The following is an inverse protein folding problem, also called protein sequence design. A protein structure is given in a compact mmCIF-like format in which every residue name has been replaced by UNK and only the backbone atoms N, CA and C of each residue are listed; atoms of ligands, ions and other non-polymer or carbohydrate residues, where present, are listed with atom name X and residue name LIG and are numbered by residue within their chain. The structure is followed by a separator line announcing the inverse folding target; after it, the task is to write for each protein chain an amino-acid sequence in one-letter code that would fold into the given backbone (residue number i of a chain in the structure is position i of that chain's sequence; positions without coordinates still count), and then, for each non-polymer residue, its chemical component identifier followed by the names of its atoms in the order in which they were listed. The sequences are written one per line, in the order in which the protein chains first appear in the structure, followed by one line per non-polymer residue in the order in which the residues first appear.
data_IF_431786914517
#
_entry.id   IF_431786914517
#
_cell.length_a   1.000
_cell.length_b   1.000
_cell.length_c   1.000
_cell.angle_alpha   90.00
_cell.angle_beta   90.00
_cell.angle_gamma   90.00
#
_symmetry.space_group_name_H-M   'P 1'
#
loop_
_entity.id
_entity.type
_entity.pdbx_description
1 polymer ?
#
# COMPACT_ATOMS: atom_id res chain seq x y z
N UNK A 1 -6.61 -20.68 22.36
CA UNK A 1 -6.20 -21.58 21.05
C UNK A 1 -5.70 -20.15 19.92
N UNK A 2 -4.32 -20.27 19.21
CA UNK A 2 -3.95 -18.80 18.58
C UNK A 2 -3.85 -19.57 17.09
N UNK A 3 -4.05 -18.32 16.19
CA UNK A 3 -3.32 -18.63 14.88
C UNK A 3 -2.47 -19.60 14.76
N UNK A 4 -2.30 -20.46 14.16
CA UNK A 4 -1.53 -22.05 13.61
C UNK A 4 -0.93 -21.42 11.98
N UNK A 5 0.25 -21.66 12.04
CA UNK A 5 1.18 -21.13 10.48
C UNK A 5 0.01 -22.46 9.43
N UNK A 6 -0.23 -22.12 8.00
CA UNK A 6 -0.44 -22.79 7.21
C UNK A 6 0.83 -23.22 6.27
N UNK A 7 1.24 -24.50 6.22
CA UNK A 7 2.41 -24.94 5.74
C UNK A 7 2.31 -24.37 3.94
N UNK A 8 2.98 -23.81 3.70
CA UNK A 8 2.76 -23.39 2.24
C UNK A 8 3.84 -25.12 1.53
N UNK A 9 3.55 -25.01 0.61
CA UNK A 9 3.54 -26.38 -0.54
C UNK A 9 4.79 -25.95 -0.94
N UNK A 10 5.75 -25.50 -0.92
CA UNK A 10 7.10 -25.22 -0.98
C UNK A 10 7.70 -24.79 0.26
N UNK A 11 8.66 -25.80 1.05
CA UNK A 11 9.14 -25.54 2.07
C UNK A 11 10.16 -24.60 2.10
N UNK A 12 10.49 -23.71 1.63
CA UNK A 12 11.52 -22.77 0.96
C UNK A 12 10.88 -21.69 0.94
N UNK A 13 9.39 -21.20 0.87
CA UNK A 13 8.34 -20.53 1.16
C UNK A 13 8.44 -19.47 2.50
N UNK A 14 8.44 -18.12 2.70
CA UNK A 14 8.11 -17.58 3.39
C UNK A 14 7.05 -17.74 4.18
N UNK A 15 6.99 -17.63 5.60
CA UNK A 15 5.40 -17.68 6.45
C UNK A 15 4.78 -16.73 6.04
N UNK A 16 3.67 -16.58 5.58
CA UNK A 16 2.71 -15.80 5.68
C UNK A 16 1.06 -15.64 6.27
N UNK A 17 0.60 -16.76 5.66
CA UNK A 17 -0.37 -17.22 6.03
C UNK A 17 -0.75 -17.50 7.71
N UNK A 18 -1.52 -17.59 8.43
CA UNK A 18 -1.99 -18.22 9.03
C UNK A 18 -3.36 -18.80 9.69
N UNK A 19 -4.01 -19.85 10.32
CA UNK A 19 -5.29 -20.51 10.06
C UNK A 19 -5.84 -20.48 11.59
N UNK A 20 -6.87 -20.59 12.18
CA UNK A 20 -7.66 -20.80 13.70
C UNK A 20 -8.62 -20.91 13.07
N UNK A 21 -9.14 -22.45 13.09
CA UNK A 21 -10.29 -22.84 12.69
C UNK A 21 -10.80 -22.57 11.29
N UNK A 22 -11.61 -21.64 11.31
CA UNK A 22 -12.15 -20.62 10.17
C UNK A 22 -11.75 -19.80 9.45
N UNK A 23 -10.83 -19.31 10.32
CA UNK A 23 -10.83 -18.11 10.37
C UNK A 23 -8.87 -17.97 9.64
N UNK A 24 -8.68 -17.29 9.13
CA UNK A 24 -7.30 -17.07 7.98
C UNK A 24 -7.03 -15.41 8.16
N UNK A 25 -5.48 -15.65 8.65
CA UNK A 25 -5.23 -14.19 8.64
C UNK A 25 -3.63 -14.02 7.52
N UNK A 26 -3.43 -13.24 7.09
CA UNK A 26 -1.63 -13.10 6.10
C UNK A 26 -1.31 -11.91 6.88
N UNK A 27 -0.70 -12.24 7.61
CA UNK A 27 0.90 -11.75 8.53
C UNK A 27 1.77 -11.18 7.28
N UNK A 28 1.69 -10.23 7.68
CA UNK A 28 3.20 -9.87 7.01
C UNK A 28 3.50 -8.80 8.32
N UNK A 29 5.02 -8.84 8.07
CA UNK A 29 6.62 -7.95 8.51
C UNK A 29 7.04 -6.75 8.11
N UNK A 30 7.24 -5.58 8.85
CA UNK A 30 8.27 -5.00 8.00
C UNK A 30 9.77 -5.77 8.14
N UNK A 31 9.98 -5.20 7.04
CA UNK A 31 11.41 -5.64 6.41
C UNK A 31 12.52 -5.00 7.62
N UNK A 32 13.42 -5.84 8.08
CA UNK A 32 14.19 -5.45 9.20
C UNK A 32 16.01 -6.46 8.82
N UNK A 33 16.76 -5.89 9.61
CA UNK A 33 18.07 -6.27 9.25
C UNK A 33 18.07 -7.55 9.87
N UNK A 34 17.40 -7.89 10.59
CA UNK A 34 17.12 -9.40 11.09
C UNK A 34 15.77 -9.58 11.03
N UNK A 35 15.44 -10.69 10.10
CA UNK A 35 14.11 -11.15 9.83
C UNK A 35 13.40 -12.09 10.93
N UNK A 36 12.22 -11.62 10.95
CA UNK A 36 11.85 -11.71 12.32
C UNK A 36 11.07 -13.47 11.99
N UNK A 37 11.03 -14.59 13.11
CA UNK A 37 10.91 -15.60 12.40
C UNK A 37 9.82 -15.95 13.51
N UNK A 38 9.11 -17.17 13.08
CA UNK A 38 7.75 -18.07 13.66
C UNK A 38 7.89 -19.36 13.68
N UNK A 39 7.98 -20.09 14.21
CA UNK A 39 8.32 -21.92 14.15
C UNK A 39 9.50 -22.12 13.59
N UNK A 40 10.52 -20.91 13.28
CA UNK A 40 11.62 -21.46 12.62
C UNK A 40 11.67 -20.85 11.40
N UNK A 41 10.54 -20.87 11.21
CA UNK A 41 10.49 -19.97 9.61
C UNK A 41 10.29 -18.84 9.64
N UNK A 42 10.74 -18.25 8.57
CA UNK A 42 11.09 -16.72 7.97
C UNK A 42 9.43 -16.18 7.82
N UNK A 43 9.03 -15.31 8.80
CA UNK A 43 7.88 -14.36 8.28
C UNK A 43 7.91 -13.30 7.19
N UNK A 44 7.16 -13.30 5.93
CA UNK A 44 6.99 -12.54 4.64
C UNK A 44 7.19 -11.16 5.19
N UNK A 45 8.60 -10.71 4.82
CA UNK A 45 9.02 -8.88 5.33
C UNK A 45 8.16 -8.47 3.79
N UNK A 46 8.02 -7.14 4.04
CA UNK A 46 7.56 -6.14 3.00
C UNK A 46 8.13 -5.25 3.37
N UNK A 47 9.09 -4.74 2.11
CA UNK A 47 10.29 -3.50 1.98
C UNK A 47 8.87 -2.25 2.52
N UNK A 48 8.90 -1.72 3.20
CA UNK A 48 8.41 -0.57 3.86
C UNK A 48 9.17 0.23 4.25
N UNK A 49 8.36 2.09 3.74
CA UNK A 49 9.00 2.83 4.73
C UNK A 49 8.75 2.92 6.10
N UNK A 50 9.75 2.89 6.99
CA UNK A 50 9.21 3.05 8.32
C UNK A 50 8.58 4.32 8.90
N UNK A 51 8.47 5.09 8.20
CA UNK A 51 7.78 6.77 8.09
C UNK A 51 6.70 6.30 7.70
N UNK A 52 6.35 5.69 6.90
CA UNK A 52 4.80 5.08 6.36
C UNK A 52 3.81 4.41 7.73
N UNK A 53 5.07 2.80 7.81
CA UNK A 53 4.44 2.41 8.58
C UNK A 53 3.99 2.86 10.50
N UNK A 54 4.34 4.10 10.42
CA UNK A 54 4.65 4.64 11.56
C UNK A 54 3.36 5.95 11.41
N UNK A 55 3.18 6.43 10.28
CA UNK A 55 2.26 6.56 9.90
C UNK A 55 0.48 6.31 10.22
N UNK A 56 0.04 6.07 11.20
CA UNK A 56 -1.18 5.58 11.52
C UNK A 56 -1.76 6.05 12.61
N UNK A 57 -2.95 6.10 12.53
CA UNK A 57 -4.02 6.30 13.17
C UNK A 57 -4.71 5.24 13.87
N UNK A 58 -5.01 5.36 15.46
CA UNK A 58 -5.43 4.22 16.02
C UNK A 58 -7.60 4.60 16.03
N UNK A 59 -7.48 3.25 16.33
CA UNK A 59 -9.07 3.45 16.12
C UNK A 59 -9.40 1.83 17.30
N UNK A 60 -10.02 2.12 18.40
CA UNK A 60 -10.75 1.08 19.47
C UNK A 60 -11.80 0.45 18.68
N UNK A 61 -11.50 -0.91 18.10
CA UNK A 61 -13.02 -1.85 17.76
C UNK A 61 -14.21 -1.78 19.04
N UNK A 62 -15.30 -2.96 18.55
CA UNK A 62 -16.73 -2.35 19.41
C UNK A 62 -15.73 -3.65 20.38
N UNK A 63 -14.63 -4.72 20.04
CA UNK A 63 -14.23 -5.61 21.27
C UNK A 63 -13.28 -5.46 22.18
N UNK A 64 -13.21 -3.37 21.86
CA UNK A 64 -12.13 -3.06 23.23
C UNK A 64 -11.15 -2.98 22.36
N UNK A 65 -10.81 -3.79 21.25
CA UNK A 65 -9.56 -4.14 20.74
C UNK A 65 -9.03 -2.68 19.84
N UNK A 66 -7.52 -2.26 20.01
CA UNK A 66 -7.13 -1.36 19.53
C UNK A 66 -6.10 -2.01 18.12
N UNK A 67 -6.44 -1.14 16.65
CA UNK A 67 -5.66 -1.38 15.45
C UNK A 67 -5.45 0.24 15.07
N UNK A 68 -4.18 -0.33 14.28
CA UNK A 68 -3.57 0.59 13.85
C UNK A 68 -3.66 0.63 12.32
N UNK A 69 -4.46 1.43 11.85
CA UNK A 69 -4.52 1.73 10.16
C UNK A 69 -3.79 3.00 9.87
N UNK A 70 -3.00 2.93 8.24
CA UNK A 70 -2.48 3.68 7.94
C UNK A 70 -3.21 4.96 7.79
N UNK A 71 -2.63 6.37 8.15
CA UNK A 71 -3.64 7.50 7.15
C UNK A 71 -3.70 7.58 5.47
N UNK A 72 -3.93 8.41 5.51
CA UNK A 72 -4.09 8.65 3.97
C UNK A 72 -2.52 9.01 3.31
N UNK A 73 -2.09 9.60 3.78
CA UNK A 73 -0.13 9.92 3.69
C UNK A 73 0.29 8.69 4.13
N UNK A 74 0.34 7.48 4.97
CA UNK A 74 0.56 6.33 4.73
C UNK A 74 0.75 5.18 4.23
N UNK A 75 -0.86 5.46 3.85
CA UNK A 75 -0.89 3.75 2.85
C UNK A 75 -0.47 4.42 1.26
N UNK A 76 -0.70 5.87 0.56
CA UNK A 76 0.31 6.53 0.08
C UNK A 76 1.71 5.69 -0.60
N UNK A 77 2.05 6.37 0.49
CA UNK A 77 3.62 6.32 0.64
C UNK A 77 4.03 5.06 0.77
N UNK A 78 3.20 4.14 1.82
CA UNK A 78 3.13 2.22 1.84
C UNK A 78 3.28 1.65 -0.19
N UNK A 79 2.00 2.43 -0.60
CA UNK A 79 1.85 1.82 -2.04
C UNK A 79 3.08 2.28 -3.04
N UNK A 80 3.50 3.59 -2.89
CA UNK A 80 4.73 4.24 -3.47
C UNK A 80 5.97 3.33 -2.79
N UNK A 81 6.34 2.72 -1.94
CA UNK A 81 7.29 2.10 -1.92
C UNK A 81 7.18 0.65 -2.50
N UNK A 82 6.16 0.04 -1.99
CA UNK A 82 5.52 -1.34 -2.98
C UNK A 82 6.02 -1.20 -4.73
N UNK A 83 5.45 -0.03 -5.13
CA UNK A 83 5.86 -0.09 -7.00
C UNK A 83 7.28 0.07 -6.56
N UNK A 84 7.90 0.34 -5.83
CA UNK A 84 9.45 0.28 -6.35
C UNK A 84 10.39 -1.34 -5.83
N UNK A 85 8.95 -2.23 -5.55
CA UNK A 85 9.95 -3.58 -4.90
C UNK A 85 9.27 -4.37 -6.41
N UNK A 86 9.97 -5.74 -6.61
CA UNK A 86 9.76 -6.86 -7.41
C UNK A 86 8.82 -7.64 -7.05
N UNK A 87 7.72 -7.24 -7.52
CA UNK A 87 6.38 -7.99 -7.42
C UNK A 87 5.89 -8.74 -8.56
N UNK A 88 5.12 -9.77 -8.06
CA UNK A 88 4.12 -10.58 -9.10
C UNK A 88 3.36 -9.78 -9.91
N UNK A 89 2.93 -8.70 -9.73
CA UNK A 89 1.60 -7.72 -9.94
C UNK A 89 2.27 -6.26 -9.84
N UNK A 90 2.91 -5.88 -9.83
CA UNK A 90 3.55 -4.38 -9.86
C UNK A 90 2.48 -2.98 -10.20
N UNK A 91 1.53 -3.57 -10.88
CA UNK A 91 0.59 -2.56 -11.27
C UNK A 91 -0.99 -2.57 -10.32
N UNK A 92 -0.65 -3.28 -9.97
CA UNK A 92 -2.12 -3.41 -8.56
C UNK A 92 -1.29 -2.65 -7.58
N UNK A 93 -0.45 -2.74 -7.36
CA UNK A 93 0.15 -1.04 -6.03
C UNK A 93 0.04 0.15 -6.84
N UNK A 94 0.07 0.64 -8.10
CA UNK A 94 -0.57 1.52 -8.62
C UNK A 94 -1.95 1.91 -8.86
N UNK A 95 -2.67 0.85 -9.24
CA UNK A 95 -4.01 0.81 -8.92
C UNK A 95 -4.77 1.23 -7.72
N UNK A 96 -4.19 0.49 -6.74
CA UNK A 96 -4.56 0.71 -5.51
C UNK A 96 -4.32 2.06 -4.94
N UNK A 97 -2.75 2.59 -5.18
CA UNK A 97 -2.70 3.92 -5.09
C UNK A 97 -3.50 4.86 -6.08
N UNK A 98 -4.12 4.85 -6.71
CA UNK A 98 -4.86 6.02 -7.90
C UNK A 98 -6.34 5.87 -6.86
N UNK A 99 -6.42 4.74 -6.44
CA UNK A 99 -7.98 4.71 -5.32
C UNK A 99 -7.83 5.66 -4.69
N UNK A 100 -6.34 5.53 -3.52
CA UNK A 100 -6.45 6.57 -2.71
C UNK A 100 -5.89 8.08 -3.09
N UNK A 101 -5.40 8.03 -4.26
CA UNK A 101 -5.59 9.77 -4.58
C UNK A 101 -7.24 10.24 -4.95
N UNK A 102 -7.76 8.71 -5.23
CA UNK A 102 -9.32 9.83 -5.88
C UNK A 102 -10.08 9.59 -4.63
N UNK A 103 -9.44 9.32 -3.13
CA UNK A 103 -10.03 9.04 -2.06
C UNK A 103 -9.55 11.10 -1.24
N UNK A 104 -7.95 10.76 -1.52
CA UNK A 104 -7.55 12.47 -1.39
C UNK A 104 -8.29 13.23 -2.11
N UNK A 105 -8.76 13.50 -2.95
CA UNK A 105 -9.84 14.81 -3.30
C UNK A 105 -10.73 15.02 -2.99
N UNK A 106 -11.37 13.81 -2.45
CA UNK A 106 -12.79 13.92 -1.14
C UNK A 106 -12.33 14.58 0.29
N UNK A 107 -11.15 13.92 0.52
CA UNK A 107 -10.83 13.92 2.35
C UNK A 107 -9.90 15.28 2.28
N UNK A 108 -9.16 15.93 1.27
CA UNK A 108 -8.00 16.55 1.26
C UNK A 108 -6.85 16.33 1.19
N UNK A 109 -5.81 16.78 -0.05
CA UNK A 109 -4.24 16.24 0.09
C UNK A 109 -3.49 16.09 1.21
N UNK A 110 -2.97 15.24 1.76
CA UNK A 110 -2.31 15.14 3.15
C UNK A 110 -0.53 15.95 2.93
N UNK A 111 -0.21 16.14 4.05
CA UNK A 111 1.06 16.78 4.18
C UNK A 111 2.33 15.28 4.29
N UNK A 112 3.27 15.90 3.16
CA UNK A 112 4.11 14.23 3.56
C UNK A 112 5.36 14.83 4.24
N UNK A 113 6.12 13.68 4.76
CA UNK A 113 7.79 14.09 5.43
C UNK A 113 8.46 13.97 4.00
N UNK A 114 9.75 14.14 4.01
CA UNK A 114 10.56 14.10 2.77
C UNK A 114 11.06 12.64 2.60
N UNK A 115 10.73 11.73 3.59
CA UNK A 115 11.00 9.78 2.89
C UNK A 115 9.73 9.42 2.54
N UNK A 116 8.18 9.92 2.67
CA UNK A 116 6.89 9.66 2.22
C UNK A 116 6.59 10.38 1.02
N UNK A 117 7.62 11.99 0.30
CA UNK A 117 7.50 12.26 -1.00
C UNK A 117 8.34 11.42 -1.92
N UNK A 118 9.16 11.00 -1.71
CA UNK A 118 9.89 10.45 -2.20
C UNK A 118 9.32 9.08 -2.84
N UNK A 119 8.25 8.16 -1.75
CA UNK A 119 7.77 7.08 -2.86
C UNK A 119 6.77 7.79 -2.52
N UNK A 120 5.55 8.78 -2.63
CA UNK A 120 4.31 9.30 -3.37
C UNK A 120 4.99 9.82 -4.65
N UNK A 121 6.01 10.20 -5.02
CA UNK A 121 6.78 10.82 -6.30
C UNK A 121 7.00 9.27 -7.28
N UNK A 122 7.55 8.49 -6.58
CA UNK A 122 7.73 6.56 -7.48
C UNK A 122 6.33 6.62 -7.75
N UNK A 123 5.21 6.56 -6.66
CA UNK A 123 4.05 6.17 -7.18
C UNK A 123 3.38 6.91 -8.52
N UNK A 124 3.31 7.90 -8.37
CA UNK A 124 2.77 9.39 -9.20
C UNK A 124 3.64 9.04 -10.62
N UNK A 125 4.75 8.70 -10.88
CA UNK A 125 5.50 8.09 -12.11
C UNK A 125 4.69 6.50 -12.86
N UNK A 126 4.48 6.17 -11.77
CA UNK A 126 4.00 4.61 -11.88
C UNK A 126 2.84 5.06 -12.35
N UNK A 127 1.98 5.98 -12.60
CA UNK A 127 0.49 6.00 -13.22
C UNK A 127 0.52 6.68 -14.63
N UNK A 128 1.97 6.68 -15.13
CA UNK A 128 2.30 7.30 -16.43
C UNK A 128 2.09 5.84 -17.15
N UNK A 129 1.40 4.54 -16.60
CA UNK A 129 1.09 3.31 -17.84
C UNK A 129 -0.11 3.44 -17.51
N UNK A 130 -0.82 2.95 -19.01
CA UNK A 130 -2.38 2.85 -18.56
C UNK A 130 -3.04 1.89 -18.30
N UNK A 131 -2.24 0.98 -17.76
CA UNK A 131 -3.00 -0.22 -16.86
C UNK A 131 -3.23 -0.08 -15.30
N UNK A 132 -2.61 1.13 -15.00
CA UNK A 132 -2.50 1.52 -13.75
C UNK A 132 -4.20 2.13 -13.46
N UNK A 133 -4.50 2.87 -14.41
CA UNK A 133 -6.26 3.62 -14.67
C UNK A 133 -6.99 2.64 -15.09
N UNK A 134 -6.94 1.04 -15.70
CA UNK A 134 -8.08 0.11 -16.48
C UNK A 134 -8.95 -0.15 -15.40
N UNK A 135 -8.84 0.08 -13.93
CA UNK A 135 -10.06 0.05 -13.40
C UNK A 135 -10.89 1.14 -12.24
N UNK A 136 -10.38 1.79 -12.55
CA UNK A 136 -10.52 3.05 -12.39
C UNK A 136 -11.86 3.74 -13.03
N UNK A 137 -12.95 4.01 -12.73
CA UNK A 137 -14.44 5.10 -13.30
C UNK A 137 -13.73 6.52 -13.24
N UNK A 138 -14.30 6.86 -14.32
CA UNK A 138 -14.52 8.39 -14.85
C UNK A 138 -14.64 9.55 -13.54
N UNK A 139 -15.22 8.70 -12.45
CA UNK A 139 -15.08 10.12 -11.46
C UNK A 139 -13.75 9.53 -10.56
N UNK A 140 -13.27 8.61 -10.49
CA UNK A 140 -12.21 8.23 -9.79
C UNK A 140 -10.80 8.44 -10.36
N UNK A 141 -10.89 8.67 -11.90
CA UNK A 141 -9.58 9.15 -12.58
C UNK A 141 -9.39 10.65 -12.56
N UNK A 142 -10.79 11.84 -12.42
CA UNK A 142 -10.99 12.83 -12.29
C UNK A 142 -10.54 13.03 -11.03
N UNK A 143 -10.71 12.59 -10.11
CA UNK A 143 -10.75 12.75 -8.69
C UNK A 143 -8.90 12.69 -8.53
N UNK A 144 -8.59 11.79 -8.46
CA UNK A 144 -6.98 10.83 -8.56
C UNK A 144 -6.20 12.12 -9.18
N UNK A 145 -6.89 12.58 -10.70
CA UNK A 145 -5.96 13.21 -11.36
C UNK A 145 -5.55 14.75 -10.48
N UNK A 146 -6.41 15.18 -10.18
CA UNK A 146 -6.60 16.38 -8.86
C UNK A 146 -6.02 16.33 -7.69
N UNK A 147 -5.97 15.41 -7.54
CA UNK A 147 -5.36 14.93 -6.02
C UNK A 147 -3.63 15.04 -6.71
N UNK A 148 -3.48 14.01 -7.54
CA UNK A 148 -1.88 13.96 -8.25
C UNK A 148 -1.16 15.67 -8.40
N UNK A 149 -2.16 16.40 -9.18
CA UNK A 149 -1.72 17.76 -9.56
C UNK A 149 -1.37 18.55 -8.28
N UNK A 150 -2.49 18.71 -7.06
CA UNK A 150 -2.61 18.81 -5.84
C UNK A 150 -1.31 18.67 -5.27
N UNK A 151 -0.84 17.06 -5.06
CA UNK A 151 0.46 16.96 -4.71
C UNK A 151 1.51 17.51 -5.61
N UNK A 152 1.81 17.23 -6.23
CA UNK A 152 3.02 17.86 -7.60
C UNK A 152 2.48 18.42 -8.66
N UNK A 153 2.33 19.89 -8.46
CA UNK A 153 1.67 20.93 -9.38
C UNK A 153 2.49 20.52 -10.65
N UNK A 154 3.80 20.24 -10.92
CA UNK A 154 4.61 19.48 -12.18
C UNK A 154 4.50 18.14 -12.83
N UNK A 155 3.34 17.25 -12.08
CA UNK A 155 2.90 16.42 -12.46
C UNK A 155 2.64 16.44 -14.02
N UNK A 156 2.49 15.94 -14.94
CA UNK A 156 1.84 16.05 -16.78
C UNK A 156 0.88 14.88 -16.40
N UNK A 157 -0.21 15.47 -16.70
CA UNK A 157 -0.89 14.49 -16.93
C UNK A 157 -0.96 13.37 -18.14
N UNK A 158 -0.74 12.40 -18.20
CA UNK A 158 -0.97 11.00 -19.53
C UNK A 158 -1.37 11.30 -20.31
N UNK A 159 -0.50 11.16 -21.50
CA UNK A 159 -1.34 11.55 -22.99
C UNK A 159 -2.79 10.99 -22.94
N UNK A 160 -2.43 9.38 -22.59
CA UNK A 160 -4.08 9.06 -22.79
C UNK A 160 -4.78 9.37 -21.78
N UNK A 161 -5.30 9.84 -21.03
CA UNK A 161 -5.78 10.56 -19.89
C UNK A 161 -6.43 11.98 -20.58
N UNK A 162 -5.51 12.68 -21.49
CA UNK A 162 -6.16 14.03 -22.01
C UNK A 162 -6.82 13.80 -22.97
N UNK A 163 -7.33 12.96 -23.50
CA UNK A 163 -8.39 12.75 -24.83
C UNK A 163 -9.38 11.96 -24.63
N UNK A 164 -9.73 12.01 -22.96
CA UNK A 164 -11.20 11.48 -22.67
C UNK A 164 -12.02 13.03 -22.40
#
# INVERSE_FOLDING_TARGET
MGFEPHDPVNPDALSYRFDRETDRIDLMVQDRRRAVRFRRRIVLQVPASDSALRNTASFILPSCSAIRIPTLAGALALKGAACATSSPNPIRHAQDGLVLLACADALGVPTFSKSQTKHVNRLLQDLNSIEAWSLAGPAEVRRAMRAAKAIRPDWQTPAFLASG
#
